data_IF_388455428872
#
_entry.id   IF_388455428872
#
_cell.length_a   1.000
_cell.length_b   1.000
_cell.length_c   1.000
_cell.angle_alpha   90.00
_cell.angle_beta   90.00
_cell.angle_gamma   90.00
#
_symmetry.space_group_name_H-M   'P 1'
#
loop_
_entity.id
_entity.type
_entity.pdbx_description
1 polymer ?
#
# COMPACT_ATOMS: atom_id res chain seq x y z
N UNK A 1 26.08 42.01 7.60
CA UNK A 1 26.66 40.92 8.51
C UNK A 1 28.28 40.57 7.99
N UNK A 2 28.73 40.50 9.57
CA UNK A 2 30.21 39.62 9.04
C UNK A 2 30.53 38.62 8.26
N UNK A 3 31.27 38.33 7.59
CA UNK A 3 31.06 37.43 6.64
C UNK A 3 32.42 36.38 7.54
N UNK A 4 32.07 34.93 7.70
CA UNK A 4 32.35 33.80 8.66
C UNK A 4 32.96 32.94 7.42
N UNK A 5 34.64 32.72 7.79
CA UNK A 5 35.11 31.52 6.89
C UNK A 5 35.50 30.01 7.75
N UNK A 6 34.68 29.04 7.68
CA UNK A 6 35.47 28.15 8.50
C UNK A 6 36.53 27.55 7.90
N UNK A 7 37.25 26.29 8.67
CA UNK A 7 38.67 25.72 7.70
C UNK A 7 37.95 24.95 6.84
N UNK A 8 38.70 24.55 5.50
CA UNK A 8 37.92 23.99 4.99
C UNK A 8 39.26 22.76 3.74
N UNK A 9 38.85 21.73 3.21
CA UNK A 9 39.79 21.36 2.51
C UNK A 9 38.83 19.64 1.68
N UNK A 10 39.71 18.66 1.27
CA UNK A 10 38.90 17.86 0.52
C UNK A 10 38.83 16.53 1.98
N UNK A 11 38.26 15.39 2.19
CA UNK A 11 37.88 14.33 3.14
C UNK A 11 39.48 14.13 3.03
N UNK A 12 40.79 13.60 2.13
CA UNK A 12 41.55 13.18 2.00
C UNK A 12 41.87 13.85 3.02
N UNK A 13 41.90 15.21 2.57
CA UNK A 13 43.22 16.09 3.82
C UNK A 13 42.40 16.34 4.76
N UNK A 14 41.25 15.96 5.61
CA UNK A 14 40.68 16.02 6.78
C UNK A 14 40.77 14.70 7.32
N UNK A 15 41.02 13.97 6.52
CA UNK A 15 41.66 12.66 7.71
C UNK A 15 43.37 12.44 7.77
N UNK A 16 43.97 13.39 6.89
CA UNK A 16 45.12 13.02 7.11
C UNK A 16 45.39 14.15 8.68
N UNK A 17 45.10 14.87 8.77
CA UNK A 17 44.97 16.02 9.72
C UNK A 17 44.44 15.50 10.71
N UNK A 18 43.28 14.74 11.03
CA UNK A 18 42.31 13.90 11.91
C UNK A 18 44.59 12.27 12.20
N UNK A 19 44.45 12.17 11.35
CA UNK A 19 45.68 10.87 11.46
C UNK A 19 46.63 11.74 12.36
N UNK A 20 47.31 13.06 12.23
CA UNK A 20 48.06 14.10 12.74
C UNK A 20 48.03 14.23 14.20
N UNK A 21 46.45 14.13 14.39
CA UNK A 21 46.01 14.57 15.47
C UNK A 21 46.05 16.31 15.76
N UNK A 22 45.76 16.72 14.59
CA UNK A 22 45.85 17.67 14.10
C UNK A 22 44.37 18.59 14.52
N UNK A 23 43.46 17.85 14.36
CA UNK A 23 41.86 18.76 14.76
C UNK A 23 42.10 19.41 15.73
N UNK A 24 40.72 20.48 16.05
CA UNK A 24 40.57 20.95 17.24
C UNK A 24 39.32 21.40 17.40
N UNK A 25 39.26 20.28 18.90
CA UNK A 25 37.63 19.74 19.36
C UNK A 25 36.67 20.96 19.36
N UNK A 26 35.62 20.57 18.58
CA UNK A 26 34.67 21.60 18.59
C UNK A 26 34.59 23.08 17.70
N UNK A 27 36.01 22.75 16.48
CA UNK A 27 35.83 23.25 15.40
C UNK A 27 34.85 22.59 14.21
N UNK A 28 34.37 23.81 13.50
CA UNK A 28 33.57 23.28 12.14
C UNK A 28 34.73 23.43 10.55
N UNK A 29 34.00 22.37 10.09
CA UNK A 29 35.11 22.56 8.36
C UNK A 29 34.15 21.78 7.96
N UNK A 30 34.56 22.41 6.29
CA UNK A 30 34.43 22.53 5.54
C UNK A 30 35.20 21.39 4.38
N UNK A 31 34.23 20.22 4.33
CA UNK A 31 34.52 19.43 3.31
C UNK A 31 34.06 19.71 1.69
N UNK A 32 35.02 19.93 1.12
CA UNK A 32 35.18 20.30 -0.38
C UNK A 32 34.30 19.94 -1.39
N UNK A 33 35.01 18.82 -1.96
CA UNK A 33 34.84 17.86 -2.50
C UNK A 33 33.46 17.20 -2.40
N UNK A 34 33.00 17.08 -1.00
CA UNK A 34 31.70 16.40 -0.63
C UNK A 34 30.80 16.97 -0.55
N UNK A 35 30.64 18.97 -0.22
CA UNK A 35 30.20 20.27 -0.03
C UNK A 35 29.01 19.47 1.45
N UNK A 36 30.10 18.85 2.13
CA UNK A 36 29.29 18.80 3.70
C UNK A 36 30.41 19.33 5.06
N UNK A 37 29.33 19.86 5.80
CA UNK A 37 29.68 20.01 7.28
C UNK A 37 30.63 18.97 8.21
N UNK A 38 31.57 19.28 8.71
CA UNK A 38 32.03 18.09 9.60
C UNK A 38 33.10 19.18 11.32
N UNK A 39 32.38 18.43 12.05
CA UNK A 39 32.90 18.41 13.37
C UNK A 39 33.66 18.01 14.01
N UNK A 40 34.76 18.09 14.49
CA UNK A 40 35.89 17.96 14.98
C UNK A 40 35.10 17.12 16.25
N UNK A 41 35.48 16.09 16.68
CA UNK A 41 34.78 15.39 18.19
C UNK A 41 36.25 15.24 18.99
N UNK A 42 37.42 15.10 18.28
CA UNK A 42 38.32 14.97 19.24
C UNK A 42 39.59 15.15 18.99
N UNK A 43 40.99 15.40 18.64
CA UNK A 43 42.01 15.93 17.98
C UNK A 43 42.78 15.00 16.75
N UNK A 44 41.96 13.52 17.11
CA UNK A 44 42.28 12.61 15.46
C UNK A 44 40.51 11.94 15.32
N UNK A 45 39.69 13.11 15.46
CA UNK A 45 38.21 12.18 15.02
C UNK A 45 36.97 13.65 14.79
N UNK A 46 36.25 13.25 13.78
CA UNK A 46 35.64 14.44 13.80
C UNK A 46 33.99 13.71 13.14
N UNK A 47 32.69 14.11 12.82
CA UNK A 47 31.64 14.22 12.33
C UNK A 47 31.02 14.88 11.29
N UNK A 48 31.18 13.95 10.58
CA UNK A 48 30.22 14.58 8.89
C UNK A 48 28.82 14.52 8.50
N UNK A 49 28.14 15.77 8.68
CA UNK A 49 26.75 15.62 9.00
C UNK A 49 26.14 15.26 7.37
N UNK A 50 25.47 14.33 7.14
CA UNK A 50 24.64 13.96 6.12
C UNK A 50 24.09 15.63 5.24
N UNK A 51 23.98 15.67 3.93
CA UNK A 51 23.06 16.45 3.41
C UNK A 51 21.56 16.75 3.51
N UNK A 52 21.25 17.73 3.50
CA UNK A 52 19.31 17.79 3.79
C UNK A 52 18.56 16.74 2.62
N UNK A 53 19.43 16.27 1.69
CA UNK A 53 19.00 15.47 0.95
C UNK A 53 19.29 13.99 0.74
N UNK A 54 20.06 13.81 1.88
CA UNK A 54 20.44 12.32 2.54
C UNK A 54 20.35 12.61 3.46
N UNK A 55 19.54 12.96 4.80
CA UNK A 55 19.04 12.85 5.71
C UNK A 55 17.46 12.03 5.63
N UNK A 56 17.22 11.36 4.98
CA UNK A 56 16.06 11.38 3.95
C UNK A 56 14.90 10.54 5.45
N UNK A 57 14.47 11.95 5.77
CA UNK A 57 12.87 12.06 6.37
C UNK A 57 12.12 11.70 5.79
N UNK A 58 12.08 10.37 5.26
CA UNK A 58 10.85 9.53 4.59
C UNK A 58 10.82 7.98 5.05
N UNK A 59 9.71 7.93 6.17
CA UNK A 59 10.00 6.23 5.81
C UNK A 59 8.81 6.05 4.68
N UNK A 60 9.59 4.82 3.68
CA UNK A 60 8.92 4.42 2.47
C UNK A 60 7.62 4.03 3.13
N UNK A 61 6.39 4.21 2.46
CA UNK A 61 5.15 3.95 3.06
C UNK A 61 5.25 1.71 2.72
N UNK A 62 5.54 1.30 3.68
CA UNK A 62 5.45 -0.20 3.63
C UNK A 62 4.27 -0.52 2.49
N UNK A 63 3.08 0.04 2.47
CA UNK A 63 2.02 0.02 1.99
C UNK A 63 2.36 0.02 0.27
N UNK A 64 2.21 -1.26 -0.86
CA UNK A 64 2.07 -1.57 -1.92
C UNK A 64 0.74 -1.08 -2.77
N UNK A 65 0.45 -0.10 -3.00
CA UNK A 65 -0.89 0.31 -3.56
C UNK A 65 -1.29 0.12 -5.45
N UNK A 66 -2.02 -0.83 -5.39
CA UNK A 66 -2.51 -1.30 -6.83
C UNK A 66 -4.14 -0.33 -7.02
N UNK A 67 -4.10 0.38 -8.32
CA UNK A 67 -4.76 1.46 -8.64
C UNK A 67 -6.45 0.66 -9.86
N UNK A 68 -7.30 0.90 -9.66
CA UNK A 68 -8.20 0.89 -10.40
C UNK A 68 -8.12 2.04 -12.04
N UNK A 69 -7.78 1.80 -12.62
CA UNK A 69 -7.13 2.39 -13.86
C UNK A 69 -8.35 3.54 -14.52
N UNK A 70 -9.36 2.29 -14.85
CA UNK A 70 -10.58 3.00 -15.55
C UNK A 70 -11.44 2.19 -15.14
N UNK A 71 -13.30 2.94 -15.19
CA UNK A 71 -14.39 2.80 -14.77
C UNK A 71 -14.27 1.18 -15.39
N UNK A 72 -15.31 0.09 -14.49
CA UNK A 72 -15.32 -1.01 -14.77
C UNK A 72 -16.51 -1.35 -13.97
N UNK A 73 -17.27 -2.18 -15.57
CA UNK A 73 -18.77 -2.11 -15.24
C UNK A 73 -19.15 -3.28 -15.58
N UNK A 74 -20.36 -3.98 -14.66
CA UNK A 74 -20.78 -5.30 -14.70
C UNK A 74 -22.40 -5.19 -14.96
N UNK A 75 -22.98 -5.39 -15.97
CA UNK A 75 -24.38 -5.52 -15.75
C UNK A 75 -25.16 -7.08 -15.14
N UNK A 76 -24.17 -7.83 -15.21
CA UNK A 76 -25.03 -9.60 -14.78
C UNK A 76 -24.23 -10.11 -13.60
N UNK A 77 -25.20 -11.02 -13.44
CA UNK A 77 -25.03 -11.77 -11.60
C UNK A 77 -24.27 -12.82 -11.73
N UNK A 78 -23.43 -13.08 -12.47
CA UNK A 78 -21.98 -13.81 -12.99
C UNK A 78 -20.81 -12.45 -12.59
N UNK A 79 -19.94 -13.12 -11.39
CA UNK A 79 -19.03 -12.40 -10.59
C UNK A 79 -17.78 -12.11 -11.94
N UNK A 80 -17.04 -10.60 -12.16
CA UNK A 80 -16.00 -10.91 -12.99
C UNK A 80 -14.76 -10.16 -12.01
N UNK A 81 -13.88 -10.37 -12.51
CA UNK A 81 -12.64 -9.67 -11.75
C UNK A 81 -12.12 -8.07 -12.19
N UNK A 82 -11.80 -7.42 -11.79
CA UNK A 82 -10.57 -6.40 -11.78
C UNK A 82 -9.22 -6.89 -12.08
N UNK A 83 -8.80 -6.54 -13.38
CA UNK A 83 -7.77 -7.08 -14.08
C UNK A 83 -6.53 -6.12 -13.55
N UNK A 84 -6.86 -4.87 -12.97
CA UNK A 84 -6.30 -3.92 -12.10
C UNK A 84 -5.44 -4.04 -10.55
N UNK A 85 -6.76 -4.79 -10.08
CA UNK A 85 -6.69 -5.11 -8.43
C UNK A 85 -6.02 -6.23 -8.19
N UNK A 86 -5.00 -7.03 -8.90
CA UNK A 86 -4.88 -8.16 -8.53
C UNK A 86 -3.44 -8.32 -7.76
N UNK A 87 -3.03 -8.71 -6.91
CA UNK A 87 -1.60 -8.74 -6.23
C UNK A 87 -1.18 -10.52 -6.16
N UNK A 88 -0.24 -11.06 -6.52
CA UNK A 88 -0.05 -12.28 -6.28
C UNK A 88 1.12 -12.36 -5.41
N UNK A 89 0.02 -13.03 -4.03
CA UNK A 89 2.00 -13.24 -3.00
C UNK A 89 2.66 -14.08 -3.37
N UNK A 90 3.55 -14.06 -2.59
CA UNK A 90 4.65 -14.79 -2.70
C UNK A 90 4.56 -15.82 -2.01
N UNK A 91 5.72 -17.09 -2.00
CA UNK A 91 5.35 -18.56 -1.10
C UNK A 91 5.87 -18.18 0.24
N UNK A 92 5.06 -18.52 1.45
CA UNK A 92 6.14 -18.68 2.64
C UNK A 92 5.62 -17.40 3.75
N UNK A 93 4.93 -16.42 3.16
CA UNK A 93 5.06 -15.00 3.45
C UNK A 93 3.30 -14.50 4.05
N UNK A 94 3.42 -13.73 4.72
CA UNK A 94 2.21 -13.24 5.59
C UNK A 94 1.73 -12.12 5.34
N UNK A 95 0.83 -11.77 4.36
CA UNK A 95 0.64 -10.77 4.33
C UNK A 95 -0.93 -9.83 5.03
N UNK A 96 -0.66 -8.04 5.03
CA UNK A 96 -2.00 -7.59 5.55
C UNK A 96 -2.90 -6.97 3.65
N UNK A 97 -4.00 -6.53 4.35
CA UNK A 97 -4.17 -6.63 2.59
C UNK A 97 -5.55 -5.52 3.20
N UNK A 98 -5.29 -4.60 2.17
CA UNK A 98 -6.70 -3.80 2.00
C UNK A 98 -6.96 -3.34 1.15
N UNK A 99 -8.82 -3.12 1.16
CA UNK A 99 -9.41 -2.64 -0.22
C UNK A 99 -10.27 -1.44 0.19
N UNK A 100 -10.17 -0.76 -0.48
CA UNK A 100 -11.34 0.50 -0.50
C UNK A 100 -11.89 1.14 -2.04
N UNK A 101 -12.84 0.74 -2.18
CA UNK A 101 -13.41 0.62 -3.22
C UNK A 101 -14.81 1.29 -3.01
N UNK A 102 -15.14 2.22 -4.48
CA UNK A 102 -16.31 3.03 -4.87
C UNK A 102 -16.89 2.69 -5.74
N UNK A 103 -18.27 2.19 -5.89
CA UNK A 103 -19.30 1.74 -6.56
C UNK A 103 -20.33 2.75 -6.64
N UNK A 104 -20.87 2.49 -8.16
CA UNK A 104 -22.19 3.32 -8.24
C UNK A 104 -23.24 1.94 -8.90
N UNK A 105 -24.62 2.46 -8.84
CA UNK A 105 -25.37 1.37 -9.78
C UNK A 105 -26.40 2.15 -10.34
N UNK A 106 -27.01 1.51 -11.52
CA UNK A 106 -27.67 1.80 -12.41
C UNK A 106 -28.95 2.09 -12.17
N UNK A 107 -29.16 1.71 -10.61
CA UNK A 107 -31.16 1.72 -10.44
C UNK A 107 -30.65 2.24 -8.99
N UNK A 108 -31.75 2.10 -7.85
CA UNK A 108 -31.81 2.11 -6.26
C UNK A 108 -32.11 0.96 -6.39
N UNK A 109 -32.89 -0.23 -6.76
CA UNK A 109 -32.91 -1.68 -6.23
C UNK A 109 -31.89 -2.27 -6.77
N UNK A 110 -30.47 -2.23 -7.29
CA UNK A 110 -29.26 -2.41 -8.09
C UNK A 110 -28.48 -2.90 -7.06
N UNK A 111 -28.47 -4.14 -6.21
CA UNK A 111 -27.66 -4.47 -5.22
C UNK A 111 -26.39 -4.83 -5.76
N UNK A 112 -25.23 -4.06 -5.33
CA UNK A 112 -23.53 -4.67 -5.60
C UNK A 112 -23.15 -6.15 -4.77
N UNK A 113 -22.96 -6.97 -5.03
CA UNK A 113 -22.02 -8.17 -4.47
C UNK A 113 -20.06 -8.12 -5.18
N UNK A 114 -19.82 -7.82 -3.86
CA UNK A 114 -18.23 -7.07 -3.67
C UNK A 114 -17.39 -8.16 -3.30
N UNK A 115 -16.06 -8.48 -3.15
CA UNK A 115 -15.22 -9.12 -2.60
C UNK A 115 -13.79 -9.71 -3.11
N UNK A 116 -13.03 -10.79 -2.59
CA UNK A 116 -11.66 -11.19 -3.36
C UNK A 116 -12.05 -12.71 -3.20
N UNK A 117 -11.20 -13.01 -4.29
CA UNK A 117 -11.07 -14.29 -4.55
C UNK A 117 -9.60 -14.48 -4.27
N UNK A 118 -9.06 -15.58 -4.16
CA UNK A 118 -7.69 -15.98 -3.19
C UNK A 118 -7.52 -16.92 -4.25
N UNK A 119 -6.00 -17.02 -4.48
CA UNK A 119 -5.16 -18.08 -5.19
C UNK A 119 -5.92 -19.56 -5.13
N UNK A 120 -5.11 -20.44 -5.89
CA UNK A 120 -5.56 -21.82 -5.33
C UNK A 120 -4.13 -22.03 -4.88
N UNK A 121 -4.05 -22.92 -3.91
CA UNK A 121 -3.20 -22.59 -2.66
C UNK A 121 -3.48 -23.83 -1.62
N UNK A 122 -3.23 -24.83 -1.96
CA UNK A 122 -3.56 -26.04 -0.77
C UNK A 122 -3.05 -25.75 0.66
N UNK A 123 -3.13 -25.35 1.47
CA UNK A 123 -2.37 -24.95 2.85
C UNK A 123 -2.54 -23.26 3.56
N UNK A 124 -3.40 -22.48 2.18
CA UNK A 124 -3.30 -20.94 2.42
C UNK A 124 -4.43 -21.04 3.70
N UNK A 125 -3.77 -20.32 4.76
CA UNK A 125 -4.47 -19.75 6.16
C UNK A 125 -4.99 -18.13 5.74
N UNK A 126 -5.95 -17.65 6.01
CA UNK A 126 -6.49 -16.40 6.80
C UNK A 126 -7.72 -15.96 7.20
N UNK A 127 -8.04 -14.42 7.38
CA UNK A 127 -9.67 -14.16 7.67
C UNK A 127 -9.63 -12.72 6.98
N UNK A 128 -10.81 -12.45 6.35
CA UNK A 128 -11.40 -11.59 6.16
C UNK A 128 -12.57 -10.85 5.90
N UNK A 129 -12.46 -10.00 6.59
CA UNK A 129 -14.10 -8.94 6.76
C UNK A 129 -14.10 -7.97 5.67
N UNK A 130 -15.07 -8.25 4.99
CA UNK A 130 -15.75 -7.54 3.84
C UNK A 130 -16.72 -6.72 4.29
N UNK A 131 -16.74 -5.66 4.07
CA UNK A 131 -18.00 -4.44 4.23
C UNK A 131 -18.55 -3.73 3.71
N UNK A 132 -19.74 -3.42 2.87
CA UNK A 132 -20.23 -2.64 1.79
C UNK A 132 -21.29 -2.02 2.92
N UNK A 133 -21.56 -0.35 2.05
CA UNK A 133 -22.59 0.27 3.00
C UNK A 133 -22.93 1.77 1.97
N UNK A 134 -24.10 2.25 1.68
CA UNK A 134 -24.68 3.28 1.03
C UNK A 134 -25.55 4.14 2.00
N UNK A 135 -26.12 5.09 1.90
CA UNK A 135 -26.51 5.90 2.79
C UNK A 135 -28.13 6.29 3.42
N UNK A 136 -28.69 4.99 2.26
CA UNK A 136 -29.82 4.65 2.92
C UNK A 136 -30.44 3.19 3.17
N UNK A 137 -29.18 2.25 2.92
CA UNK A 137 -29.22 1.02 3.11
C UNK A 137 -28.68 0.69 4.71
N UNK A 138 -28.42 -0.47 5.21
CA UNK A 138 -28.23 -1.03 6.38
C UNK A 138 -26.44 -1.72 5.87
N UNK A 139 -25.39 -1.08 6.33
CA UNK A 139 -24.66 -2.32 6.31
C UNK A 139 -24.57 -3.60 6.07
N UNK A 140 -23.95 -4.19 5.20
CA UNK A 140 -23.67 -5.57 5.19
C UNK A 140 -22.07 -5.87 5.34
N UNK A 141 -22.23 -6.87 6.32
CA UNK A 141 -20.76 -7.65 6.46
C UNK A 141 -20.80 -8.97 6.45
N UNK A 142 -19.49 -9.34 6.18
CA UNK A 142 -18.78 -10.79 6.04
C UNK A 142 -17.75 -10.97 6.59
N UNK A 143 -17.94 -11.60 7.23
CA UNK A 143 -16.44 -12.45 8.11
C UNK A 143 -16.35 -14.09 7.39
N UNK A 144 -15.22 -14.46 7.40
CA UNK A 144 -14.42 -15.45 6.30
C UNK A 144 -13.38 -15.67 7.52
N UNK A 145 -13.09 -16.73 8.53
CA UNK A 145 -11.85 -17.13 9.02
C UNK A 145 -12.22 -18.82 8.55
N UNK A 146 -11.24 -19.11 7.35
CA UNK A 146 -11.38 -20.80 6.67
C UNK A 146 -9.90 -20.61 6.01
N UNK A 147 -9.96 -22.16 5.60
CA UNK A 147 -8.74 -22.29 4.36
C UNK A 147 -9.28 -20.67 2.97
N UNK A 148 -7.79 -20.39 3.19
CA UNK A 148 -8.70 -18.92 1.88
C UNK A 148 -8.02 -20.15 0.46
N UNK A 149 -7.94 -20.97 -0.16
CA UNK A 149 -7.80 -21.82 -1.40
C UNK A 149 -8.37 -21.69 -2.36
N UNK A 150 -8.10 -20.96 -3.63
CA UNK A 150 -9.30 -20.85 -4.16
C UNK A 150 -10.87 -20.69 -3.78
N UNK A 151 -10.66 -19.99 -2.98
CA UNK A 151 -12.00 -19.03 -2.02
C UNK A 151 -12.16 -17.85 -2.30
N UNK A 152 -13.61 -17.72 -2.62
CA UNK A 152 -14.12 -16.46 -2.55
C UNK A 152 -14.92 -16.05 -1.36
N UNK A 153 -14.33 -14.45 -0.84
CA UNK A 153 -15.12 -14.17 0.16
C UNK A 153 -15.92 -12.54 -0.31
N UNK A 154 -17.13 -13.08 -0.13
CA UNK A 154 -17.68 -12.13 -0.69
C UNK A 154 -19.15 -11.68 0.37
N UNK A 155 -19.03 -10.31 0.35
CA UNK A 155 -20.84 -9.65 1.00
C UNK A 155 -21.89 -10.22 0.16
N UNK A 156 -22.84 -10.25 0.92
CA UNK A 156 -24.34 -10.03 0.35
C UNK A 156 -24.41 -8.35 -0.47
N UNK A 157 -25.59 -8.78 -1.27
CA UNK A 157 -25.76 -7.23 -1.82
C UNK A 157 -26.00 -6.10 -1.19
N UNK A 158 -25.87 -4.57 -1.83
CA UNK A 158 -26.29 -3.54 -1.02
C UNK A 158 -26.83 -2.67 -2.54
N UNK A 159 -27.85 -2.47 -2.24
CA UNK A 159 -28.30 -1.30 -2.76
C UNK A 159 -27.49 0.25 -2.64
N UNK A 160 -27.51 0.50 -4.04
CA UNK A 160 -27.26 2.45 -3.86
C UNK A 160 -28.72 3.26 -3.26
N UNK A 161 -28.42 3.97 -2.30
CA UNK A 161 -29.46 5.10 -2.23
C UNK A 161 -28.87 6.52 -3.06
N UNK A 162 -30.12 6.38 -3.88
CA UNK A 162 -29.92 7.56 -4.94
C UNK A 162 -29.07 7.22 -6.27
N UNK A 163 -30.27 7.17 -7.35
CA UNK A 163 -29.77 6.46 -8.37
C UNK A 163 -28.11 7.46 -8.71
N UNK A 164 -27.31 6.44 -8.83
CA UNK A 164 -25.56 6.79 -9.40
C UNK A 164 -25.10 7.07 -8.52
N UNK A 165 -25.37 7.85 -7.08
CA UNK A 165 -24.47 8.26 -5.77
C UNK A 165 -23.55 7.42 -5.47
N UNK A 166 -22.04 7.79 -5.78
CA UNK A 166 -20.86 6.36 -5.21
C UNK A 166 -21.48 6.20 -3.82
N UNK A 167 -20.72 4.93 -3.67
CA UNK A 167 -20.96 4.59 -2.15
C UNK A 167 -19.79 3.41 -2.10
N UNK A 168 -19.65 3.37 -0.76
CA UNK A 168 -17.45 2.95 -0.13
C UNK A 168 -17.92 1.66 0.17
N UNK A 169 -17.15 0.81 -0.07
CA UNK A 169 -16.51 -0.42 -0.03
C UNK A 169 -15.39 -0.43 0.52
N UNK A 170 -15.56 -1.84 1.57
CA UNK A 170 -14.14 -2.16 1.97
C UNK A 170 -13.72 -3.51 2.56
N UNK A 171 -12.95 -3.58 2.47
CA UNK A 171 -12.07 -5.43 2.31
C UNK A 171 -11.06 -5.43 2.96
N UNK A 172 -10.87 -5.76 4.58
CA UNK A 172 -9.43 -6.11 5.64
C UNK A 172 -9.53 -7.64 5.45
N UNK A 173 -7.93 -8.01 5.05
CA UNK A 173 -7.60 -9.20 5.14
C UNK A 173 -6.04 -9.71 5.96
N UNK A 174 -6.16 -10.55 6.49
CA UNK A 174 -5.00 -11.43 6.51
C UNK A 174 -4.69 -12.34 5.66
N UNK A 175 -4.05 -12.81 5.05
CA UNK A 175 -3.47 -13.62 4.68
C UNK A 175 -2.22 -14.28 4.78
N UNK A 176 -1.91 -15.70 5.05
CA UNK A 176 -0.69 -16.39 5.51
C UNK A 176 -0.42 -17.60 3.40
N UNK A 177 -0.21 -17.30 3.09
CA UNK A 177 0.60 -17.71 1.89
C UNK A 177 1.48 -19.20 2.06
N UNK A 178 0.98 -20.31 2.02
CA UNK A 178 1.59 -21.42 1.69
C UNK A 178 3.15 -21.76 0.90
N UNK A 179 3.77 -23.01 1.05
CA UNK A 179 4.81 -22.74 0.07
C UNK A 179 4.49 -23.00 -1.10
N UNK A 180 3.56 -23.65 -1.74
CA UNK A 180 2.97 -23.71 -2.92
C UNK A 180 1.96 -22.83 -3.32
N UNK A 181 1.97 -22.06 -3.98
CA UNK A 181 0.97 -21.12 -4.43
C UNK A 181 0.54 -21.69 -6.19
N UNK A 182 -0.72 -21.77 -6.52
CA UNK A 182 -1.19 -22.22 -7.91
C UNK A 182 -1.51 -20.80 -8.20
N UNK A 183 -2.20 -20.97 -9.32
CA UNK A 183 -2.49 -19.51 -10.61
C UNK A 183 -3.67 -18.95 -9.60
N UNK A 184 -4.01 -17.89 -9.86
CA UNK A 184 -5.07 -16.77 -9.96
C UNK A 184 -4.73 -15.57 -9.13
N UNK A 185 -3.71 -15.41 -8.15
CA UNK A 185 -3.92 -14.62 -7.18
C UNK A 185 -4.91 -13.69 -6.67
N UNK A 186 -4.85 -12.96 -5.38
CA UNK A 186 -5.82 -12.26 -4.64
C UNK A 186 -5.92 -11.52 -5.31
N UNK A 187 -7.54 -10.93 -5.78
CA UNK A 187 -8.92 -10.60 -6.83
C UNK A 187 -9.23 -9.72 -6.20
N UNK A 188 -9.95 -8.33 -7.29
CA UNK A 188 -10.87 -8.10 -6.23
C UNK A 188 -11.97 -9.00 -7.32
N UNK A 189 -13.35 -8.66 -6.81
CA UNK A 189 -14.18 -9.56 -7.64
C UNK A 189 -15.65 -8.27 -7.33
N UNK A 190 -16.28 -8.58 -8.11
CA UNK A 190 -18.07 -8.09 -7.86
C UNK A 190 -18.91 -8.45 -8.78
N UNK A 191 -20.28 -8.53 -8.89
CA UNK A 191 -21.29 -8.94 -9.76
C UNK A 191 -22.41 -7.67 -9.41
N UNK A 192 -23.72 -7.70 -10.51
CA UNK A 192 -24.90 -7.19 -9.90
C UNK A 192 -25.57 -8.02 -9.22
N UNK A 193 -26.65 -7.47 -7.95
CA UNK A 193 -27.43 -8.56 -8.18
C UNK A 193 -28.36 -8.65 -9.31
N UNK A 194 -29.05 -7.75 -9.81
CA UNK A 194 -30.08 -7.95 -10.70
C UNK A 194 -29.45 -7.79 -12.21
N UNK A 195 -30.04 -8.80 -12.79
CA UNK A 195 -29.43 -9.45 -14.15
C UNK A 195 -30.40 -7.84 -15.23
N UNK A 196 -28.88 -7.76 -16.04
CA UNK A 196 -29.57 -6.35 -16.80
C UNK A 196 -29.43 -5.08 -16.37
N UNK A 197 -28.86 -5.16 -14.49
CA UNK A 197 -28.93 -3.28 -14.00
C UNK A 197 -27.06 -3.15 -13.82
N UNK A 198 -26.50 -2.26 -14.13
CA UNK A 198 -25.08 -2.40 -14.24
C UNK A 198 -24.50 -1.86 -12.89
N UNK A 199 -23.61 -2.56 -12.30
CA UNK A 199 -23.08 -1.84 -11.12
C UNK A 199 -21.52 -1.45 -12.08
N UNK A 200 -21.08 -0.70 -11.23
CA UNK A 200 -19.40 -0.01 -11.56
C UNK A 200 -18.74 0.56 -10.35
N UNK A 201 -17.44 -0.20 -10.42
CA UNK A 201 -16.29 -0.19 -9.85
C UNK A 201 -15.53 0.96 -10.33
N UNK A 202 -15.89 2.07 -9.71
CA UNK A 202 -15.25 3.28 -10.12
C UNK A 202 -13.60 3.31 -10.18
N UNK A 203 -13.10 4.14 -11.14
CA UNK A 203 -11.58 4.49 -11.17
C UNK A 203 -11.19 5.26 -9.91
N UNK A 204 -9.98 5.20 -9.30
CA UNK A 204 -9.05 5.28 -8.32
C UNK A 204 -9.58 4.79 -7.14
N UNK A 205 -10.44 3.30 -7.12
CA UNK A 205 -10.75 2.45 -6.27
C UNK A 205 -8.82 1.40 -5.71
N UNK A 206 -9.08 1.34 -5.10
CA UNK A 206 -7.82 0.95 -4.52
C UNK A 206 -7.70 -0.51 -3.59
N UNK A 207 -6.70 -1.65 -3.83
CA UNK A 207 -6.10 -2.52 -3.22
C UNK A 207 -4.43 -2.05 -2.73
N UNK A 208 -4.57 -2.67 -1.56
CA UNK A 208 -3.07 -2.26 -1.12
C UNK A 208 -2.55 -3.52 -0.41
N UNK A 209 -1.47 -3.97 -0.08
CA UNK A 209 -0.45 -4.69 1.06
C UNK A 209 0.59 -5.02 1.27
N UNK A 210 0.56 -5.07 2.05
CA UNK A 210 2.44 -5.31 2.80
C UNK A 210 2.13 -6.59 3.15
N UNK A 211 3.98 -7.16 3.45
CA UNK A 211 4.47 -8.17 4.11
C UNK A 211 4.29 -8.00 5.77
N UNK A 212 4.10 -8.41 6.71
CA UNK A 212 4.34 -8.89 8.05
C UNK A 212 5.39 -9.46 8.52
#
# INVERSE_FOLDING_TARGET
MPDVQHKRGTRAALDALAAANGLKTGQIYLITDEGRIAVATGMGAYVAYAKQSEAGGGGSDPWTTLKQGSDLSNSAVTTIESGDLVFNPSPNKTYEIEAKLMFTSAANATGVQMGLTFPTASGATGACRVQIGSGGAADTLVHNASSLSNTTVKVGAINAVGNSAPFFGRIDCIYKAPAAIGSGGIRLVFNSEVAGSAVTLIAGSILRHREL
#
